data_IF_324881086599
#
_entry.id   IF_324881086599
#
_cell.length_a   1.000
_cell.length_b   1.000
_cell.length_c   1.000
_cell.angle_alpha   90.00
_cell.angle_beta   90.00
_cell.angle_gamma   90.00
#
_symmetry.space_group_name_H-M   'P 1'
#
loop_
_entity.id
_entity.type
_entity.pdbx_description
1 polymer ?
#
# COMPACT_ATOMS: atom_id res chain seq x y z
N UNK A 1 19.51 -22.14 -13.82
CA UNK A 1 19.87 -21.96 -11.98
C UNK A 1 18.79 -22.94 -11.56
N UNK A 2 19.19 -23.86 -10.95
CA UNK A 2 18.47 -24.98 -10.04
C UNK A 2 17.00 -23.95 -9.04
N UNK A 3 16.04 -24.47 -9.55
CA UNK A 3 14.73 -23.50 -8.71
C UNK A 3 15.22 -24.14 -7.19
N UNK A 4 14.46 -22.90 -6.56
CA UNK A 4 14.77 -22.80 -4.87
C UNK A 4 13.77 -23.01 -4.31
N UNK A 5 12.95 -22.41 -5.16
CA UNK A 5 11.54 -22.46 -4.36
C UNK A 5 11.28 -23.65 -3.74
N UNK A 6 11.35 -24.69 -4.21
CA UNK A 6 10.85 -25.89 -3.26
C UNK A 6 11.74 -25.76 -2.09
N UNK A 7 12.59 -25.34 -2.03
CA UNK A 7 13.38 -25.15 -0.84
C UNK A 7 13.32 -24.07 0.28
N UNK A 8 12.56 -22.93 -0.21
CA UNK A 8 12.42 -22.24 0.86
C UNK A 8 10.66 -22.47 1.13
N UNK A 9 9.79 -23.19 0.16
CA UNK A 9 8.45 -23.38 0.71
C UNK A 9 8.69 -24.93 1.96
N UNK A 10 9.50 -25.57 1.75
CA UNK A 10 9.78 -26.89 2.61
C UNK A 10 10.33 -26.35 3.83
N UNK A 11 11.40 -24.78 4.00
CA UNK A 11 11.55 -24.03 4.86
C UNK A 11 10.56 -23.62 6.10
N UNK A 12 9.83 -23.04 5.26
CA UNK A 12 8.42 -22.25 5.50
C UNK A 12 7.35 -22.96 6.55
N UNK A 13 7.55 -24.48 6.00
CA UNK A 13 6.73 -24.95 6.18
C UNK A 13 7.06 -25.64 7.33
N UNK A 14 8.31 -26.29 7.35
CA UNK A 14 8.43 -26.79 8.80
C UNK A 14 8.77 -25.92 9.94
N UNK A 15 9.04 -24.30 9.42
CA UNK A 15 8.68 -23.34 10.72
C UNK A 15 6.94 -23.06 11.37
N UNK A 16 6.10 -23.19 10.05
CA UNK A 16 4.47 -23.13 10.13
C UNK A 16 4.44 -24.26 11.48
N UNK A 17 4.78 -25.61 10.98
CA UNK A 17 4.85 -27.16 11.58
C UNK A 17 5.08 -27.01 13.35
N UNK A 18 6.09 -26.11 13.26
CA UNK A 18 6.94 -26.23 14.90
C UNK A 18 6.05 -24.74 15.60
N UNK A 19 5.87 -24.09 15.07
CA UNK A 19 5.27 -22.67 15.49
C UNK A 19 3.96 -22.05 14.91
N UNK A 20 2.86 -22.49 15.21
CA UNK A 20 1.80 -22.57 13.89
C UNK A 20 1.35 -21.15 14.01
N UNK A 21 1.77 -19.98 15.44
CA UNK A 21 1.17 -18.29 15.64
C UNK A 21 2.18 -17.27 15.06
N UNK A 22 3.48 -18.06 14.41
CA UNK A 22 4.45 -17.09 13.85
C UNK A 22 4.28 -17.33 12.39
N UNK A 23 4.29 -15.95 11.94
CA UNK A 23 5.07 -15.94 10.27
C UNK A 23 6.33 -16.63 10.33
N UNK A 24 6.71 -17.26 9.18
CA UNK A 24 8.05 -17.78 8.91
C UNK A 24 9.25 -17.06 8.59
N UNK A 25 10.17 -17.20 9.07
CA UNK A 25 11.18 -15.52 8.84
C UNK A 25 12.69 -16.38 8.34
N UNK A 26 13.39 -16.01 7.03
CA UNK A 26 14.32 -16.66 6.66
C UNK A 26 15.52 -15.53 7.06
N UNK A 27 16.23 -15.80 7.90
CA UNK A 27 17.41 -14.80 8.36
C UNK A 27 18.56 -14.59 7.16
N UNK A 28 18.41 -15.77 6.09
CA UNK A 28 19.01 -15.22 4.67
C UNK A 28 18.78 -14.22 4.04
N UNK A 29 17.30 -13.83 4.00
CA UNK A 29 16.50 -12.91 3.33
C UNK A 29 16.77 -11.69 3.99
N UNK A 30 16.90 -10.22 2.99
CA UNK A 30 16.37 -8.88 3.10
C UNK A 30 15.40 -9.16 3.88
N UNK A 31 15.33 -7.62 4.91
CA UNK A 31 14.28 -7.44 6.27
C UNK A 31 12.75 -7.21 5.18
N UNK A 32 13.09 -6.66 3.63
CA UNK A 32 11.81 -6.52 2.92
C UNK A 32 11.18 -7.47 2.74
N UNK A 33 12.07 -8.89 2.61
CA UNK A 33 11.21 -9.69 2.13
C UNK A 33 10.90 -10.44 2.67
N UNK A 34 11.38 -10.80 4.37
CA UNK A 34 11.11 -11.09 5.41
C UNK A 34 9.24 -10.44 5.64
N UNK A 35 9.54 -9.54 5.92
CA UNK A 35 7.97 -8.34 5.70
C UNK A 35 6.99 -8.95 5.14
N UNK A 36 7.18 -9.41 3.96
CA UNK A 36 6.22 -9.82 3.20
C UNK A 36 5.48 -11.45 3.67
N UNK A 37 6.08 -11.89 4.49
CA UNK A 37 5.78 -13.07 4.98
C UNK A 37 4.87 -13.11 6.01
N UNK A 38 4.61 -11.70 6.87
CA UNK A 38 4.35 -11.48 7.96
C UNK A 38 2.76 -12.04 8.25
N UNK A 39 1.93 -11.64 7.24
CA UNK A 39 0.57 -11.98 6.66
C UNK A 39 0.43 -12.76 6.05
N UNK A 40 1.30 -14.27 5.58
CA UNK A 40 1.21 -14.86 4.93
C UNK A 40 -0.01 -16.15 5.40
N UNK A 41 0.02 -16.07 6.59
CA UNK A 41 -0.94 -17.17 6.97
C UNK A 41 -2.61 -16.52 7.10
N UNK A 42 -2.65 -15.27 7.11
CA UNK A 42 -4.04 -14.10 7.05
C UNK A 42 -4.33 -13.60 5.33
N UNK A 43 -3.37 -13.98 4.69
CA UNK A 43 -3.09 -13.23 3.50
C UNK A 43 -4.58 -13.85 2.87
N UNK A 44 -5.28 -13.49 1.89
CA UNK A 44 -6.46 -14.09 1.37
C UNK A 44 -5.77 -13.93 -0.37
N UNK A 45 -5.64 -15.22 -0.49
CA UNK A 45 -5.46 -15.64 -1.87
C UNK A 45 -6.66 -15.50 -2.69
N UNK A 46 -7.84 -15.02 -2.98
CA UNK A 46 -8.93 -14.92 -3.47
C UNK A 46 -8.82 -13.53 -3.90
N UNK A 47 -8.26 -12.32 -3.07
CA UNK A 47 -8.24 -11.21 -3.31
C UNK A 47 -6.49 -11.61 -4.36
N UNK A 48 -5.70 -11.71 -4.02
CA UNK A 48 -4.50 -11.94 -4.56
C UNK A 48 -4.57 -12.48 -6.42
N UNK A 49 -5.57 -13.33 -6.42
CA UNK A 49 -5.77 -13.89 -7.65
C UNK A 49 -6.72 -12.71 -8.13
N UNK A 50 -7.88 -11.89 -7.78
CA UNK A 50 -8.65 -10.84 -8.19
C UNK A 50 -7.57 -9.79 -8.56
N UNK A 51 -6.74 -9.38 -7.29
CA UNK A 51 -6.13 -8.34 -7.93
C UNK A 51 -4.55 -8.38 -8.79
N UNK A 52 -4.31 -9.72 -9.44
CA UNK A 52 -3.60 -10.12 -10.45
C UNK A 52 -4.26 -10.00 -11.75
N UNK A 53 -5.68 -10.63 -12.06
CA UNK A 53 -6.70 -10.44 -13.10
C UNK A 53 -7.29 -8.90 -13.58
N UNK A 54 -7.04 -7.91 -12.31
CA UNK A 54 -7.78 -6.79 -11.94
C UNK A 54 -9.23 -6.79 -12.09
N UNK A 55 -9.57 -7.75 -11.44
CA UNK A 55 -10.86 -8.26 -11.50
C UNK A 55 -11.75 -7.99 -9.94
N UNK A 56 -10.39 -7.60 -8.67
CA UNK A 56 -10.49 -7.33 -7.70
C UNK A 56 -11.37 -6.25 -7.34
N UNK A 57 -11.12 -4.87 -8.23
CA UNK A 57 -12.13 -3.77 -8.30
C UNK A 57 -13.31 -3.70 -9.28
N UNK A 58 -13.26 -4.69 -10.46
CA UNK A 58 -14.21 -4.43 -11.05
C UNK A 58 -15.83 -3.78 -10.59
N UNK A 59 -15.99 -3.11 -11.98
CA UNK A 59 -17.45 -2.21 -11.81
C UNK A 59 -17.49 -1.70 -10.08
N UNK A 60 -16.76 -1.28 -9.80
CA UNK A 60 -16.47 -0.24 -8.96
C UNK A 60 -16.61 1.27 -9.23
N UNK A 61 -17.17 2.17 -9.55
CA UNK A 61 -17.40 3.62 -9.78
C UNK A 61 -16.38 4.19 -8.41
N UNK A 62 -15.31 4.41 -8.87
CA UNK A 62 -14.17 5.15 -8.03
C UNK A 62 -14.85 6.58 -7.85
N UNK A 63 -15.22 7.20 -9.26
CA UNK A 63 -15.33 8.61 -9.31
C UNK A 63 -16.81 8.73 -7.97
N UNK A 64 -17.44 8.04 -8.40
CA UNK A 64 -18.58 8.23 -7.35
C UNK A 64 -18.56 7.70 -6.00
N UNK A 65 -17.00 7.07 -5.34
CA UNK A 65 -16.96 7.15 -4.52
C UNK A 65 -16.26 8.09 -3.72
N UNK A 66 -15.25 8.89 -4.36
CA UNK A 66 -14.51 9.74 -4.10
C UNK A 66 -15.24 11.76 -4.12
N UNK A 67 -16.29 11.56 -4.97
CA UNK A 67 -17.26 12.63 -4.86
C UNK A 67 -17.97 12.40 -3.20
N UNK A 68 -18.48 11.16 -3.02
CA UNK A 68 -19.21 10.86 -1.88
C UNK A 68 -18.71 11.04 -0.23
N UNK A 69 -17.19 11.13 -0.46
CA UNK A 69 -16.10 11.72 0.49
C UNK A 69 -16.56 13.15 1.02
N UNK A 70 -16.99 13.20 2.76
CA UNK A 70 -17.80 14.57 3.02
C UNK A 70 -16.95 15.00 4.55
N UNK A 71 -15.78 14.37 4.14
CA UNK A 71 -14.81 14.07 5.48
C UNK A 71 -13.50 14.90 4.96
N UNK A 72 -12.76 16.03 5.39
CA UNK A 72 -10.81 16.57 5.23
C UNK A 72 -10.23 15.00 5.26
N UNK A 73 -9.73 15.13 3.99
CA UNK A 73 -8.41 14.10 3.26
C UNK A 73 -6.97 14.64 3.35
N UNK A 74 -6.41 14.05 3.72
CA UNK A 74 -4.89 14.71 3.28
C UNK A 74 -4.61 12.96 2.73
N UNK A 75 -4.13 13.25 0.94
CA UNK A 75 -3.61 12.65 0.23
C UNK A 75 -2.36 12.85 -0.03
N UNK A 76 -1.38 11.55 0.75
CA UNK A 76 0.35 11.58 0.77
C UNK A 76 0.25 10.80 -0.73
N UNK A 77 1.50 11.43 -1.52
CA UNK A 77 1.88 10.72 -2.98
C UNK A 77 3.12 10.55 -2.67
N UNK A 78 4.01 9.78 -2.96
CA UNK A 78 5.24 9.16 -3.56
C UNK A 78 5.62 8.90 -4.65
N UNK A 79 6.82 9.78 -4.85
CA UNK A 79 6.85 10.33 -6.39
C UNK A 79 6.68 8.74 -7.21
N UNK A 80 6.37 9.22 -8.34
CA UNK A 80 5.53 8.33 -9.40
C UNK A 80 7.19 7.53 -9.72
N UNK A 81 6.93 6.15 -10.12
CA UNK A 81 8.18 5.50 -10.57
C UNK A 81 7.87 4.42 -11.61
N UNK A 82 8.72 4.55 -12.77
CA UNK A 82 8.60 3.53 -13.48
C UNK A 82 9.66 2.28 -13.84
N UNK A 83 9.40 0.95 -14.92
CA UNK A 83 10.27 0.22 -15.06
C UNK A 83 11.34 0.78 -15.79
N UNK A 84 12.29 0.48 -16.26
CA UNK A 84 13.07 0.69 -16.80
C UNK A 84 12.77 0.87 -18.57
N UNK A 85 12.19 -0.12 -19.24
CA UNK A 85 11.38 0.19 -20.59
C UNK A 85 10.25 1.22 -20.37
N UNK A 86 9.87 1.66 -19.02
CA UNK A 86 8.95 3.02 -19.02
C UNK A 86 7.47 2.32 -18.98
N UNK A 87 7.08 0.98 -18.96
CA UNK A 87 5.38 -0.12 -19.09
C UNK A 87 4.71 0.28 -17.95
N UNK A 88 5.85 -0.11 -16.81
CA UNK A 88 4.94 -0.80 -15.76
C UNK A 88 5.22 0.69 -14.85
N UNK A 89 4.10 1.21 -14.38
CA UNK A 89 3.95 2.17 -12.84
C UNK A 89 4.54 1.37 -11.54
N UNK A 90 5.57 1.10 -11.23
CA UNK A 90 6.23 0.77 -9.83
C UNK A 90 5.66 1.87 -8.84
N UNK A 91 4.57 2.87 -8.71
CA UNK A 91 4.28 2.96 -7.87
C UNK A 91 2.73 2.53 -7.73
N UNK A 92 2.07 3.57 -6.47
CA UNK A 92 1.01 3.16 -6.14
C UNK A 92 -0.40 3.98 -7.22
N UNK A 93 0.60 4.78 -7.60
CA UNK A 93 -0.63 5.94 -8.78
C UNK A 93 0.44 6.74 -9.25
N UNK A 94 0.28 7.14 -10.87
CA UNK A 94 0.64 8.21 -11.39
C UNK A 94 0.28 9.70 -10.35
N UNK A 95 1.17 10.24 -10.40
CA UNK A 95 1.07 11.73 -10.20
C UNK A 95 -0.32 12.39 -10.34
N UNK A 96 -0.43 12.44 -11.94
CA UNK A 96 -2.01 12.63 -12.45
C UNK A 96 -3.32 11.94 -12.01
N UNK A 97 -3.03 10.51 -11.58
CA UNK A 97 -4.17 10.15 -10.78
C UNK A 97 -3.61 10.08 -9.54
N UNK A 98 -3.09 10.72 -8.66
CA UNK A 98 -3.10 10.97 -7.67
C UNK A 98 -4.13 12.41 -7.42
N UNK A 99 -3.37 13.28 -8.51
CA UNK A 99 -4.08 14.84 -8.28
C UNK A 99 -5.10 14.86 -8.41
N UNK A 100 -6.20 13.86 -9.64
CA UNK A 100 -7.35 13.76 -9.88
C UNK A 100 -7.87 12.91 -8.61
N UNK A 101 -7.33 11.95 -8.50
CA UNK A 101 -8.21 11.86 -6.73
C UNK A 101 -8.55 12.36 -5.94
N UNK A 102 -7.64 13.41 -5.62
CA UNK A 102 -7.71 14.83 -4.55
C UNK A 102 -8.58 15.77 -5.09
N UNK A 103 -8.88 16.06 -6.50
CA UNK A 103 -9.23 16.94 -6.76
C UNK A 103 -11.28 16.79 -6.99
N UNK A 104 -11.38 15.35 -7.06
CA UNK A 104 -12.70 14.78 -6.98
C UNK A 104 -13.46 15.01 -5.78
N UNK A 105 -11.91 14.59 -4.47
CA UNK A 105 -12.85 15.46 -3.03
C UNK A 105 -12.61 16.99 -2.99
N UNK A 106 -13.45 17.58 -3.35
CA UNK A 106 -13.65 19.00 -3.56
C UNK A 106 -13.34 19.66 -2.29
N UNK A 107 -12.09 20.87 -2.17
CA UNK A 107 -12.28 21.60 -1.15
C UNK A 107 -12.12 20.81 0.33
N UNK A 108 -11.96 19.38 -0.13
CA UNK A 108 -11.98 18.62 1.81
C UNK A 108 -10.04 17.75 0.93
N UNK A 109 -9.92 17.20 0.36
CA UNK A 109 -8.72 17.01 -0.04
C UNK A 109 -7.35 18.00 -0.07
N UNK A 110 -5.89 17.85 0.51
CA UNK A 110 -4.87 18.10 1.23
C UNK A 110 -4.24 17.15 0.62
N UNK A 111 -3.34 17.58 -0.92
CA UNK A 111 -2.35 17.04 -1.52
C UNK A 111 -1.14 16.75 -0.99
N UNK A 112 -0.01 16.29 -0.71
CA UNK A 112 1.24 16.29 -0.35
C UNK A 112 1.85 15.40 -1.46
N UNK A 113 2.65 15.58 -2.15
CA UNK A 113 3.94 15.14 -2.52
C UNK A 113 5.21 15.14 -1.87
N UNK A 114 5.53 14.15 -1.76
CA UNK A 114 6.79 13.69 -0.59
C UNK A 114 7.58 12.47 -1.57
N UNK A 115 9.15 12.75 -1.36
CA UNK A 115 10.42 12.11 -2.13
C UNK A 115 10.27 10.51 -1.30
N UNK A 116 9.86 9.58 -1.54
CA UNK A 116 9.28 8.59 -0.55
C UNK A 116 9.90 7.17 -1.63
N UNK A 117 10.06 5.96 -0.92
CA UNK A 117 10.05 4.64 -1.38
C UNK A 117 8.22 4.36 -1.53
N UNK A 118 7.24 3.62 -1.63
CA UNK A 118 5.90 3.11 -1.80
C UNK A 118 5.49 3.00 -0.47
N UNK A 119 6.66 2.71 0.76
CA UNK A 119 6.04 2.54 1.91
C UNK A 119 6.31 4.04 2.78
N UNK A 120 5.33 5.22 2.39
CA UNK A 120 5.82 6.33 3.17
C UNK A 120 5.65 6.71 4.84
N UNK A 121 4.84 5.70 5.07
CA UNK A 121 5.03 5.57 6.64
C UNK A 121 6.53 4.98 7.34
N UNK A 122 7.19 4.37 6.33
CA UNK A 122 8.48 3.79 6.95
C UNK A 122 9.79 4.27 6.74
N UNK A 123 9.56 4.86 5.62
CA UNK A 123 10.69 5.65 5.04
C UNK A 123 10.82 7.20 5.90
N UNK A 124 9.44 8.03 5.49
CA UNK A 124 9.45 9.32 6.49
C UNK A 124 8.05 9.22 7.26
N UNK A 125 8.47 8.73 8.65
CA UNK A 125 7.43 8.59 9.65
C UNK A 125 7.10 9.83 10.19
N UNK A 126 8.04 10.56 10.26
CA UNK A 126 7.43 12.18 10.92
C UNK A 126 6.57 12.46 9.89
N UNK A 127 6.79 12.77 8.92
CA UNK A 127 5.67 13.36 7.52
C UNK A 127 4.65 12.86 7.39
N UNK A 128 4.68 11.24 7.45
CA UNK A 128 3.42 10.51 7.93
C UNK A 128 2.28 11.16 9.20
N UNK A 129 2.71 11.13 10.20
CA UNK A 129 2.32 11.77 11.80
C UNK A 129 1.72 12.78 11.35
N UNK A 130 2.88 13.95 10.76
CA UNK A 130 2.34 15.04 10.61
C UNK A 130 1.03 15.09 9.61
N UNK A 131 1.07 14.47 8.83
CA UNK A 131 -0.43 14.06 8.01
C UNK A 131 -1.21 13.77 8.97
N UNK A 132 -1.55 13.05 9.82
CA UNK A 132 -2.54 12.62 10.78
C UNK A 132 -2.70 13.59 11.56
N UNK A 133 -1.95 14.26 11.98
CA UNK A 133 -1.84 15.47 12.70
C UNK A 133 -2.62 16.27 12.29
N UNK A 134 -2.69 16.64 10.70
CA UNK A 134 -3.38 17.71 9.44
C UNK A 134 -4.60 17.36 9.21
N UNK A 135 -5.17 16.03 9.02
CA UNK A 135 -6.59 15.35 9.41
C UNK A 135 -6.95 15.32 10.27
N UNK A 136 -6.89 15.49 11.53
CA UNK A 136 -7.18 15.30 12.91
C UNK A 136 -7.66 16.63 13.07
N UNK A 137 -6.46 18.28 12.99
CA UNK A 137 -6.93 19.17 12.85
C UNK A 137 -8.01 20.14 12.44
N UNK A 138 -8.44 19.55 11.09
CA UNK A 138 -9.61 19.79 9.90
C UNK A 138 -10.62 19.02 10.58
N UNK A 139 -10.52 17.82 10.93
CA UNK A 139 -11.58 17.48 11.83
C UNK A 139 -12.02 18.18 12.59
N UNK A 140 -11.50 18.45 13.85
CA UNK A 140 -11.79 19.67 15.10
C UNK A 140 -12.47 21.03 14.64
N UNK A 141 -12.12 21.55 13.14
CA UNK A 141 -12.50 22.84 12.98
C UNK A 141 -13.46 22.33 11.82
N UNK A 142 -14.20 21.40 11.42
CA UNK A 142 -15.32 20.72 10.30
C UNK A 142 -16.18 20.69 11.70
N UNK A 143 -16.39 20.15 12.82
CA UNK A 143 -17.30 20.21 13.88
C UNK A 143 -17.34 21.25 14.90
N UNK A 144 -16.88 22.42 14.93
CA UNK A 144 -16.77 23.67 15.41
C UNK A 144 -17.97 24.53 14.54
#
# INVERSE_FOLDING_TARGET
MKDIMPTIANHASRQIEKNPDKPPQFFYFPKSINQMFTYFKTYDLEYGNQFYNYTWHNDVNYEKLLVDIDIPVVYMHANEMFSEDGEILMAAATFEQAKRTCALIVDLCEFIEIESSHDIHVDNPEAFIDAIDRVYEKLKNANK
#
